data_IF_775386171808
#
_entry.id   IF_775386171808
#
_cell.length_a   1.000
_cell.length_b   1.000
_cell.length_c   1.000
_cell.angle_alpha   90.00
_cell.angle_beta   90.00
_cell.angle_gamma   90.00
#
_symmetry.space_group_name_H-M   'P 1'
#
loop_
_entity.id
_entity.type
_entity.pdbx_description
1 polymer ?
#
# COMPACT_ATOMS: atom_id res chain seq x y z
N UNK A 1 15.88 -24.25 -0.31
CA UNK A 1 15.97 -23.18 -0.21
C UNK A 1 15.73 -22.49 -0.49
N UNK A 2 15.74 -22.36 -0.38
CA UNK A 2 15.64 -21.50 -0.43
C UNK A 2 15.48 -20.90 -0.38
N UNK A 3 15.90 -20.58 -0.24
CA UNK A 3 16.31 -19.70 -0.32
C UNK A 3 15.92 -18.82 -1.12
N UNK A 4 16.23 -17.89 -1.68
CA UNK A 4 15.41 -17.41 -1.89
C UNK A 4 15.07 -16.95 -2.05
N UNK A 5 14.40 -17.82 -2.02
CA UNK A 5 13.84 -17.21 -1.73
C UNK A 5 13.33 -16.22 -0.97
N UNK A 6 13.92 -15.83 -0.53
CA UNK A 6 14.37 -14.64 0.23
C UNK A 6 14.07 -13.46 -0.16
N UNK A 7 14.04 -13.59 -1.35
CA UNK A 7 13.87 -11.62 -1.76
C UNK A 7 12.25 -12.24 -2.39
N UNK A 8 12.31 -13.09 -2.73
CA UNK A 8 10.77 -12.90 -3.30
C UNK A 8 9.76 -12.73 -1.48
N UNK A 9 10.44 -12.92 -0.33
CA UNK A 9 9.55 -13.10 0.56
C UNK A 9 9.43 -11.38 0.88
N UNK A 10 10.58 -10.60 0.68
CA UNK A 10 10.64 -9.29 0.16
C UNK A 10 9.59 -8.69 -0.24
N UNK A 11 8.84 -9.32 -1.66
CA UNK A 11 7.93 -8.32 -2.09
C UNK A 11 6.59 -9.23 -2.04
N UNK A 12 6.33 -9.84 -0.83
CA UNK A 12 5.28 -10.02 -0.19
C UNK A 12 5.23 -9.36 0.59
N UNK A 13 3.84 -8.39 0.64
CA UNK A 13 3.29 -8.13 1.46
C UNK A 13 2.37 -8.58 2.92
N UNK A 14 2.74 -8.33 3.70
CA UNK A 14 1.82 -8.75 4.97
C UNK A 14 0.50 -8.53 4.80
N UNK A 15 -0.26 -7.42 3.91
CA UNK A 15 -1.48 -7.91 3.60
C UNK A 15 -1.62 -6.63 2.39
N UNK A 16 -2.73 -6.90 2.08
CA UNK A 16 -2.95 -5.95 0.88
C UNK A 16 -4.36 -5.87 0.46
N UNK A 17 -4.69 -4.88 0.92
CA UNK A 17 -6.37 -4.13 0.26
C UNK A 17 -6.22 -3.56 -1.08
N UNK A 18 -7.53 -3.73 -1.70
CA UNK A 18 -7.89 -3.24 -2.69
C UNK A 18 -9.24 -2.19 -3.03
N UNK A 19 -8.54 -0.68 -3.04
CA UNK A 19 -9.24 0.21 -3.04
C UNK A 19 -10.10 0.69 -4.48
N UNK A 20 -9.72 -0.07 -5.47
CA UNK A 20 -10.33 -0.17 -7.12
C UNK A 20 -12.02 0.49 -7.03
N UNK A 21 -11.75 1.77 -6.96
CA UNK A 21 -13.57 2.69 -7.16
C UNK A 21 -13.86 3.36 -5.82
N UNK A 22 -12.89 3.12 -4.70
CA UNK A 22 -13.13 4.18 -3.46
C UNK A 22 -12.93 5.54 -3.91
N UNK A 23 -13.69 6.27 -3.34
CA UNK A 23 -13.60 7.51 -3.56
C UNK A 23 -12.77 8.48 -2.50
N UNK A 24 -12.03 9.65 -2.68
CA UNK A 24 -11.17 9.78 -1.71
C UNK A 24 -12.46 10.76 -0.53
N UNK A 25 -12.46 10.86 0.42
CA UNK A 25 -11.69 10.55 0.92
C UNK A 25 -11.70 9.06 1.57
N UNK A 26 -12.98 7.95 1.16
CA UNK A 26 -12.42 6.89 1.96
C UNK A 26 -11.62 5.96 2.02
N UNK A 27 -10.88 6.08 0.12
CA UNK A 27 -9.70 5.41 -0.19
C UNK A 27 -8.58 5.58 1.38
N UNK A 28 -8.35 6.77 1.32
CA UNK A 28 -6.66 7.01 2.59
C UNK A 28 -7.69 6.67 4.01
N UNK A 29 -8.91 6.93 4.21
CA UNK A 29 -9.43 6.26 5.61
C UNK A 29 -9.80 4.54 5.81
N UNK A 30 -9.79 4.22 4.80
CA UNK A 30 -9.62 2.80 4.64
C UNK A 30 -8.53 1.83 4.78
N UNK A 31 -6.96 2.69 3.83
CA UNK A 31 -5.97 2.56 4.33
C UNK A 31 -5.25 2.83 5.68
N UNK A 32 -5.92 3.96 6.02
CA UNK A 32 -5.58 3.93 7.59
C UNK A 32 -6.03 3.40 8.26
N UNK A 33 -7.17 2.81 8.23
CA UNK A 33 -7.48 2.19 9.32
C UNK A 33 -7.08 0.47 9.47
N UNK A 34 -6.87 -0.52 8.58
CA UNK A 34 -6.29 -1.52 8.00
C UNK A 34 -4.62 -1.04 8.49
N UNK A 35 -3.92 0.08 8.39
CA UNK A 35 -2.72 0.07 8.96
C UNK A 35 -2.51 0.10 10.53
N UNK A 36 -3.56 0.98 11.34
CA UNK A 36 -4.23 0.93 12.31
C UNK A 36 -4.08 -0.56 12.93
N UNK A 37 -4.66 -1.81 12.26
CA UNK A 37 -5.33 -2.80 12.76
C UNK A 37 -3.87 -3.46 12.19
N UNK A 38 -2.15 -2.94 11.89
CA UNK A 38 -1.21 -3.44 11.55
C UNK A 38 -0.29 -3.54 12.90
N UNK A 39 0.86 -4.49 12.79
CA UNK A 39 1.99 -4.39 13.75
C UNK A 39 2.87 -3.39 12.91
N UNK A 40 3.84 -2.58 13.84
CA UNK A 40 5.10 -1.68 13.76
C UNK A 40 5.55 -2.98 12.51
N UNK A 41 6.11 -2.05 11.32
CA UNK A 41 7.11 -2.87 10.92
C UNK A 41 6.73 -3.71 9.60
N UNK A 42 5.35 -3.69 9.73
CA UNK A 42 4.11 -4.96 8.33
C UNK A 42 4.28 -4.17 7.42
N UNK A 43 4.04 -4.92 6.43
CA UNK A 43 3.85 -4.29 5.06
C UNK A 43 2.57 -4.06 4.44
N UNK A 44 2.01 -3.67 3.70
CA UNK A 44 0.84 -3.06 3.11
C UNK A 44 0.99 -2.75 1.79
N UNK A 45 -0.17 -3.66 0.88
CA UNK A 45 0.25 -3.33 -0.26
C UNK A 45 -1.22 -2.90 -0.79
N UNK A 46 -1.56 -1.63 -1.18
CA UNK A 46 -2.59 -0.81 -1.38
C UNK A 46 -2.58 -0.73 -3.09
N UNK A 47 -3.89 -1.14 -3.49
CA UNK A 47 -4.21 -1.06 -5.09
C UNK A 47 -5.25 0.29 -5.22
N UNK A 48 -4.61 0.96 -6.09
CA UNK A 48 -5.24 2.36 -6.46
C UNK A 48 -5.84 2.76 -7.62
N UNK A 49 -6.77 3.57 -8.12
CA UNK A 49 -7.41 3.82 -9.11
C UNK A 49 -6.45 5.10 -9.52
N UNK A 50 -6.03 5.05 -10.71
CA UNK A 50 -5.18 6.59 -11.53
C UNK A 50 -5.79 7.67 -10.97
N UNK A 51 -5.29 8.36 -11.06
CA UNK A 51 -6.03 10.18 -10.63
C UNK A 51 -5.54 10.39 -9.76
N UNK A 52 -6.46 11.11 -8.77
CA UNK A 52 -7.04 11.71 -7.25
C UNK A 52 -6.04 10.71 -6.43
N UNK A 53 -6.38 9.28 -6.19
CA UNK A 53 -5.87 8.34 -5.89
C UNK A 53 -4.65 8.21 -5.48
N UNK A 54 -4.31 7.76 -6.66
CA UNK A 54 -2.19 7.57 -6.57
C UNK A 54 -1.70 8.90 -6.01
N UNK A 55 -2.51 10.08 -6.30
CA UNK A 55 -1.55 11.37 -6.05
C UNK A 55 -1.95 11.16 -4.54
N UNK A 56 -3.39 11.21 -3.92
CA UNK A 56 -3.26 11.37 -2.55
C UNK A 56 -2.79 10.41 -1.03
N UNK A 57 -3.33 9.20 -1.65
CA UNK A 57 -2.87 8.37 -0.82
C UNK A 57 -1.56 8.02 -0.56
N UNK A 58 -0.75 7.56 -1.00
CA UNK A 58 0.98 7.82 -0.89
C UNK A 58 1.25 8.71 0.15
N UNK A 59 0.95 10.34 -0.52
CA UNK A 59 1.33 11.13 0.69
C UNK A 59 0.61 11.21 2.27
N UNK A 60 -0.56 11.04 2.29
CA UNK A 60 -1.14 10.55 3.14
C UNK A 60 -1.20 9.98 4.07
N UNK A 61 -0.42 8.21 3.94
CA UNK A 61 0.25 7.30 4.27
C UNK A 61 1.50 8.49 4.71
N UNK A 62 2.44 9.23 4.20
CA UNK A 62 3.40 9.39 4.34
C UNK A 62 3.58 10.77 5.90
N UNK A 63 2.55 11.42 5.64
CA UNK A 63 2.27 12.17 6.15
C UNK A 63 1.66 11.86 7.81
N UNK A 64 0.82 10.87 7.82
CA UNK A 64 0.99 9.84 9.17
C UNK A 64 1.68 9.07 9.74
N UNK A 65 3.03 9.45 9.20
CA UNK A 65 4.55 8.74 9.52
C UNK A 65 4.71 7.53 8.97
N UNK A 66 3.83 6.20 8.13
CA UNK A 66 4.31 5.03 7.45
C UNK A 66 5.32 5.44 6.55
N UNK A 67 6.02 4.21 6.34
CA UNK A 67 7.10 4.83 4.90
C UNK A 67 6.53 4.47 3.74
N UNK A 68 6.41 4.63 2.74
CA UNK A 68 6.39 4.19 1.22
C UNK A 68 7.63 3.75 0.93
N UNK A 69 7.14 2.41 0.18
CA UNK A 69 8.63 1.56 -0.23
C UNK A 69 8.51 1.54 -1.39
N UNK A 70 7.50 1.82 -2.77
CA UNK A 70 7.45 1.77 -3.89
C UNK A 70 6.46 1.91 -4.19
N UNK A 71 6.08 2.47 -5.75
CA UNK A 71 4.59 2.13 -6.30
C UNK A 71 4.91 2.04 -7.54
N UNK A 72 4.08 1.02 -8.32
CA UNK A 72 4.66 0.56 -9.33
C UNK A 72 2.71 0.83 -9.85
N UNK A 73 3.18 0.90 -11.03
CA UNK A 73 1.61 1.16 -11.89
C UNK A 73 1.91 -0.23 -12.88
N UNK A 74 0.47 -1.06 -12.79
CA UNK A 74 0.22 -2.11 -13.35
C UNK A 74 -0.04 -2.18 -14.51
N UNK A 75 0.32 -3.24 -14.96
CA UNK A 75 -0.28 -3.26 -16.96
C UNK A 75 -2.05 -3.31 -17.09
N UNK A 76 -2.78 -3.22 -16.04
CA UNK A 76 -4.18 -3.05 -16.25
C UNK A 76 -4.38 -1.33 -15.78
N UNK A 77 -3.39 -0.27 -15.68
CA UNK A 77 -3.05 0.70 -15.82
C UNK A 77 -4.18 1.13 -14.35
N UNK A 78 -4.05 0.08 -13.25
CA UNK A 78 -4.18 0.64 -12.16
C UNK A 78 -2.89 0.51 -11.11
N UNK A 79 -2.77 1.59 -10.39
CA UNK A 79 -1.68 1.20 -9.69
C UNK A 79 -1.35 0.97 -8.10
N UNK A 80 -0.13 0.20 -7.69
CA UNK A 80 -0.47 -0.18 -6.05
C UNK A 80 1.19 0.24 -5.56
N UNK A 81 0.73 0.73 -4.26
CA UNK A 81 2.08 1.16 -3.68
C UNK A 81 1.88 0.19 -2.25
N UNK A 82 3.50 0.23 -1.94
CA UNK A 82 3.82 -0.65 -0.53
C UNK A 82 4.13 0.74 0.71
N UNK A 83 3.36 0.14 1.42
CA UNK A 83 3.77 0.71 2.78
C UNK A 83 3.81 0.22 3.83
N UNK A 84 5.14 0.70 4.49
CA UNK A 84 5.15 -0.21 6.05
C UNK A 84 5.29 0.46 6.96
N UNK A 85 4.71 -0.35 7.74
CA UNK A 85 3.11 0.48 8.77
C UNK A 85 4.75 1.04 10.36
N UNK A 86 4.52 1.76 10.73
CA UNK A 86 5.25 2.74 11.36
C UNK A 86 5.09 2.43 12.92
#
# INVERSE_FOLDING_TARGET
>A
MNQKMESMAEEHPDATIDLRGVKCPFNFVKTKLKLEAMESGETLSVILDPGEPIANVPRSVQEEGHALLGVTERPDGLFEILVKKA
#
